data_IF_195422764436
#
_entry.id   IF_195422764436
#
_cell.length_a   1.000
_cell.length_b   1.000
_cell.length_c   1.000
_cell.angle_alpha   90.00
_cell.angle_beta   90.00
_cell.angle_gamma   90.00
#
_symmetry.space_group_name_H-M   'P 1'
#
loop_
_entity.id
_entity.type
_entity.pdbx_description
1 polymer ?
#
# COMPACT_ATOMS: atom_id res chain seq x y z
N UNK A 1 11.63 -1.13 0.26
CA UNK A 1 12.45 -1.98 0.18
C UNK A 1 12.97 -2.50 -1.61
N UNK A 2 11.77 -3.43 -1.57
CA UNK A 2 12.44 -4.57 -2.63
C UNK A 2 11.89 -4.18 -3.58
N UNK A 3 10.66 -3.15 -4.45
CA UNK A 3 10.55 -2.19 -5.65
C UNK A 3 11.97 -0.80 -5.73
N UNK A 4 12.52 -0.40 -4.79
CA UNK A 4 13.51 0.49 -4.93
C UNK A 4 14.79 -0.97 -5.67
N UNK A 5 14.97 -1.61 -4.67
CA UNK A 5 16.28 -2.58 -4.98
C UNK A 5 16.14 -3.37 -6.47
N UNK A 6 14.79 -3.88 -6.88
CA UNK A 6 14.69 -4.08 -8.03
C UNK A 6 14.71 -3.13 -9.28
N UNK A 7 14.64 -1.68 -8.64
CA UNK A 7 14.96 -0.65 -10.01
C UNK A 7 16.50 -0.19 -9.71
N UNK A 8 17.02 -0.31 -9.07
CA UNK A 8 18.75 0.08 -8.61
C UNK A 8 19.23 -1.26 -8.75
N UNK A 9 18.32 -2.46 -9.03
CA UNK A 9 19.75 -3.52 -9.60
C UNK A 9 19.57 -3.84 -10.88
N UNK A 10 18.63 -2.72 -11.83
CA UNK A 10 18.44 -2.51 -13.26
C UNK A 10 19.74 -1.43 -13.65
N UNK A 11 20.40 -1.29 -12.70
CA UNK A 11 21.69 -0.11 -13.13
C UNK A 11 22.92 -1.24 -12.72
N UNK A 12 24.14 0.10 -12.61
CA UNK A 12 25.42 -0.67 -12.59
C UNK A 12 25.62 -0.56 -11.11
N UNK A 13 24.75 -0.67 -10.14
CA UNK A 13 24.79 -0.39 -8.46
C UNK A 13 25.05 -2.08 -8.18
N UNK A 14 25.80 -2.37 -7.53
CA UNK A 14 25.80 -3.47 -6.15
C UNK A 14 24.59 -2.90 -5.61
N UNK A 15 23.40 -4.05 -5.16
CA UNK A 15 22.50 -4.15 -4.31
C UNK A 15 22.42 -4.91 -3.48
N UNK A 16 21.99 -4.68 -2.12
CA UNK A 16 22.31 -5.75 -1.20
C UNK A 16 21.10 -4.76 -0.33
N UNK A 17 20.05 -6.26 -0.16
CA UNK A 17 18.34 -5.96 0.38
C UNK A 17 18.80 -6.57 2.10
N UNK A 18 18.14 -5.96 2.96
CA UNK A 18 18.41 -6.67 4.57
C UNK A 18 17.12 -6.41 4.74
N UNK A 19 16.74 -7.61 5.59
CA UNK A 19 15.48 -8.39 5.91
C UNK A 19 15.80 -8.81 7.05
N UNK A 20 15.31 -8.35 8.33
CA UNK A 20 15.26 -8.63 10.24
C UNK A 20 14.14 -9.74 10.01
N UNK A 21 13.92 -10.48 8.57
CA UNK A 21 13.12 -11.49 9.50
C UNK A 21 13.66 -12.63 8.09
N UNK A 22 13.14 -14.18 7.96
CA UNK A 22 13.81 -15.19 7.64
C UNK A 22 12.93 -14.78 5.84
N UNK A 23 12.12 -14.58 5.78
CA UNK A 23 11.88 -13.86 4.37
C UNK A 23 10.97 -12.58 3.91
N UNK A 24 11.34 -11.85 2.79
CA UNK A 24 10.73 -10.65 2.89
C UNK A 24 9.38 -10.37 2.96
N UNK A 25 8.46 -9.49 3.07
CA UNK A 25 6.82 -9.26 3.27
C UNK A 25 6.68 -9.84 4.62
N UNK A 26 7.51 -9.95 5.62
CA UNK A 26 6.56 -10.55 6.75
C UNK A 26 6.44 -9.43 7.79
N UNK A 27 6.09 -8.16 7.17
CA UNK A 27 5.56 -6.83 7.97
C UNK A 27 4.25 -6.59 7.58
N UNK A 28 3.83 -5.38 7.19
CA UNK A 28 3.05 -5.23 6.66
C UNK A 28 2.41 -5.05 5.14
N UNK A 29 3.92 -5.00 4.46
CA UNK A 29 3.58 -5.11 3.11
C UNK A 29 2.49 -6.65 2.65
N UNK A 30 2.82 -8.07 3.40
CA UNK A 30 1.90 -9.14 3.74
C UNK A 30 0.26 -8.82 4.14
N UNK A 31 0.42 -7.83 5.78
CA UNK A 31 -0.99 -8.13 6.52
C UNK A 31 -1.60 -6.46 6.14
N UNK A 32 -2.40 -6.28 4.96
CA UNK A 32 -3.04 -5.31 4.66
C UNK A 32 -4.24 -5.35 3.78
N UNK A 33 -5.18 -4.88 2.87
CA UNK A 33 -6.49 -5.31 2.11
C UNK A 33 -6.16 -5.05 1.34
N UNK A 34 -5.03 -5.38 0.30
CA UNK A 34 -5.03 -6.21 -1.30
C UNK A 34 -5.56 -5.13 -2.40
N UNK A 35 -5.58 -3.89 -1.13
CA UNK A 35 -6.11 -3.04 -2.36
C UNK A 35 -5.05 -2.22 -3.15
N UNK A 36 -4.79 -2.13 -4.68
CA UNK A 36 -3.99 -1.04 -5.57
C UNK A 36 -5.29 0.34 -5.65
N UNK A 37 -4.75 1.23 -4.32
CA UNK A 37 -5.37 2.62 -4.62
C UNK A 37 -4.91 3.31 -5.90
N UNK A 38 -6.01 3.47 -6.22
CA UNK A 38 -5.75 4.84 -7.55
C UNK A 38 -4.88 6.06 -6.85
N UNK A 39 -5.47 6.36 -5.60
CA UNK A 39 -5.27 7.65 -5.19
C UNK A 39 -6.12 8.87 -5.12
N UNK A 40 -7.22 8.43 -5.56
CA UNK A 40 -8.48 9.35 -6.28
C UNK A 40 -8.67 10.01 -4.27
N UNK A 41 -8.94 9.37 -3.10
CA UNK A 41 -9.19 10.18 -1.88
C UNK A 41 -7.72 10.85 -1.18
N UNK A 42 -6.52 10.82 -1.56
CA UNK A 42 -5.69 11.19 -1.19
C UNK A 42 -5.22 12.51 -1.25
N UNK A 43 -4.42 13.00 -0.21
CA UNK A 43 -4.73 14.46 -0.14
C UNK A 43 -4.00 15.62 -1.35
N UNK A 44 -4.86 16.37 -1.81
CA UNK A 44 -3.94 16.83 -3.46
C UNK A 44 -2.81 17.80 -2.80
N UNK A 45 -1.99 18.29 -3.40
CA UNK A 45 -0.65 18.39 -3.69
C UNK A 45 0.84 17.90 -3.37
N UNK A 46 0.48 16.74 -2.22
CA UNK A 46 1.15 15.92 -1.23
C UNK A 46 1.75 14.83 -2.13
N UNK A 47 2.73 14.72 -1.31
CA UNK A 47 3.80 13.61 -2.10
C UNK A 47 3.01 12.54 -2.34
N UNK A 48 2.02 12.10 -1.13
CA UNK A 48 1.69 10.38 -1.35
C UNK A 48 0.41 11.06 -2.05
N UNK A 49 -0.27 11.63 -2.93
CA UNK A 49 -1.61 12.22 -4.06
C UNK A 49 -0.47 11.81 -5.21
N UNK A 50 0.60 12.29 -5.51
CA UNK A 50 1.90 12.26 -6.51
C UNK A 50 2.08 10.37 -6.98
N UNK A 51 2.28 10.26 -5.64
CA UNK A 51 3.32 8.38 -6.06
C UNK A 51 2.21 7.60 -5.92
N UNK A 52 1.16 7.53 -5.16
CA UNK A 52 0.15 6.62 -5.55
C UNK A 52 -0.63 6.79 -6.52
N UNK A 53 -0.88 7.50 -7.32
CA UNK A 53 -1.52 7.48 -8.80
C UNK A 53 -0.57 6.89 -9.58
N UNK A 54 1.16 7.17 -9.47
CA UNK A 54 1.94 6.80 -10.61
C UNK A 54 2.09 5.39 -9.72
N UNK A 55 2.30 4.73 -8.58
CA UNK A 55 2.37 3.37 -8.41
C UNK A 55 1.06 2.36 -8.55
N UNK A 56 0.27 2.86 -8.87
CA UNK A 56 -1.41 2.04 -9.10
C UNK A 56 -0.55 1.55 -10.57
N UNK A 57 -0.20 2.56 -11.34
CA UNK A 57 -0.06 2.37 -13.20
C UNK A 57 1.03 1.40 -13.04
N UNK A 58 2.14 2.11 -12.44
CA UNK A 58 3.30 0.86 -12.41
C UNK A 58 3.01 -0.77 -11.93
N UNK A 59 2.35 -0.41 -10.81
CA UNK A 59 2.11 -2.06 -9.52
C UNK A 59 1.20 -2.78 -10.84
N UNK A 60 0.36 -1.84 -11.49
CA UNK A 60 -0.83 -3.15 -12.55
C UNK A 60 -0.02 -2.98 -13.80
N UNK A 61 0.61 -2.67 -14.27
CA UNK A 61 1.82 -2.96 -15.50
C UNK A 61 2.67 -4.00 -15.07
N UNK A 62 3.40 -3.68 -13.91
CA UNK A 62 4.34 -5.42 -13.46
C UNK A 62 3.11 -6.58 -13.48
N UNK A 63 2.13 -6.44 -12.71
CA UNK A 63 1.57 -7.34 -12.45
C UNK A 63 1.06 -8.28 -13.40
N UNK A 64 0.64 -7.30 -14.33
CA UNK A 64 0.56 -8.42 -15.66
C UNK A 64 1.37 -9.07 -16.62
N UNK A 65 2.81 -8.05 -15.97
CA UNK A 65 4.25 -8.86 -16.72
C UNK A 65 4.41 -9.72 -15.57
N UNK A 66 4.62 -10.15 -14.65
CA UNK A 66 4.61 -11.20 -13.68
C UNK A 66 3.57 -11.85 -13.76
N UNK A 67 2.73 -12.36 -14.31
CA UNK A 67 2.01 -13.08 -13.79
C UNK A 67 1.25 -13.01 -12.42
N UNK A 68 1.20 -11.77 -11.85
CA UNK A 68 0.67 -11.72 -11.02
C UNK A 68 -0.51 -11.20 -10.44
N UNK A 69 -1.31 -12.33 -9.87
CA UNK A 69 -2.86 -11.76 -9.74
C UNK A 69 -3.29 -10.41 -9.66
N UNK A 70 -4.19 -9.67 -10.16
CA UNK A 70 -4.74 -8.61 -10.22
C UNK A 70 -6.17 -8.21 -11.25
N UNK A 71 -7.01 -7.44 -10.08
CA UNK A 71 -8.35 -7.67 -10.65
C UNK A 71 -8.90 -6.47 -10.32
N UNK A 72 -9.05 -5.43 -11.44
CA UNK A 72 -9.98 -4.27 -11.24
C UNK A 72 -11.57 -4.32 -11.02
N UNK A 73 -11.75 -4.66 -9.17
CA UNK A 73 -13.29 -4.67 -8.44
C UNK A 73 -13.95 -3.11 -8.63
N UNK A 74 -13.08 -2.16 -9.10
CA UNK A 74 -14.14 -1.08 -8.33
C UNK A 74 -14.28 -1.03 -7.10
N UNK A 75 -14.60 0.27 -6.29
CA UNK A 75 -14.60 0.25 -5.67
C UNK A 75 -16.25 1.42 -5.06
N UNK A 76 -17.44 1.01 -3.82
CA UNK A 76 -18.12 2.74 -3.93
C UNK A 76 -17.94 2.22 -2.40
N UNK A 77 -17.80 3.55 -2.20
CA UNK A 77 -17.74 4.61 -0.52
C UNK A 77 -19.70 4.32 -0.14
N UNK A 78 -20.20 3.84 0.72
CA UNK A 78 -21.26 4.40 1.06
C UNK A 78 -21.08 4.93 1.98
N UNK A 79 -22.24 5.95 1.91
CA UNK A 79 -22.55 7.28 2.90
C UNK A 79 -24.16 6.12 3.91
N UNK A 80 -23.75 6.30 5.18
CA UNK A 80 -24.58 5.71 6.30
C UNK A 80 -25.43 6.61 6.53
N UNK A 81 -25.26 7.92 6.45
CA UNK A 81 -26.23 9.20 7.38
C UNK A 81 -26.24 10.44 6.46
N UNK A 82 -26.96 11.29 6.45
CA UNK A 82 -27.12 12.63 6.04
C UNK A 82 -25.96 13.09 5.70
N UNK A 83 -24.67 13.22 6.60
CA UNK A 83 -23.62 14.02 6.77
C UNK A 83 -22.37 13.33 5.99
N UNK A 84 -23.05 12.01 5.94
CA UNK A 84 -21.49 11.32 5.55
C UNK A 84 -22.55 11.63 3.48
N UNK A 85 -23.45 11.45 3.34
CA UNK A 85 -24.16 11.73 1.94
C UNK A 85 -23.66 12.84 1.67
N UNK A 86 -23.39 14.02 2.21
CA UNK A 86 -23.43 15.73 2.34
C UNK A 86 -21.90 15.88 1.63
N UNK A 87 -21.06 14.80 2.46
CA UNK A 87 -19.87 15.00 2.46
C UNK A 87 -19.31 14.38 0.59
N UNK A 88 -20.28 13.66 0.08
CA UNK A 88 -19.61 13.04 -1.23
C UNK A 88 -18.96 14.11 -2.49
N UNK A 89 -19.89 15.00 -2.42
CA UNK A 89 -19.20 16.11 -3.74
C UNK A 89 -18.02 16.52 -3.40
N UNK A 90 -17.46 16.75 -2.57
CA UNK A 90 -16.47 17.35 -1.75
C UNK A 90 -15.01 16.32 -1.88
N UNK A 91 -15.65 14.47 -1.81
CA UNK A 91 -14.90 13.60 -1.93
C UNK A 91 -14.47 13.44 -3.48
N UNK A 92 -15.52 13.36 -4.27
CA UNK A 92 -15.74 13.79 -5.74
C UNK A 92 -14.65 15.10 -6.45
N UNK A 93 -14.67 15.83 -5.81
CA UNK A 93 -13.84 17.15 -6.16
C UNK A 93 -12.23 17.20 -5.67
N UNK A 94 -12.35 16.46 -4.54
CA UNK A 94 -11.08 15.63 -4.32
C UNK A 94 -10.42 15.02 -5.49
N UNK A 95 -10.91 14.08 -5.64
CA UNK A 95 -10.48 13.16 -6.73
C UNK A 95 -10.27 13.77 -8.03
N UNK A 96 -10.94 14.50 -8.50
CA UNK A 96 -10.63 15.30 -9.82
C UNK A 96 -9.53 15.80 -9.30
N UNK A 97 -9.27 16.71 -8.30
CA UNK A 97 -7.86 17.39 -8.27
C UNK A 97 -6.69 16.81 -7.94
N UNK A 98 -6.99 15.29 -7.89
CA UNK A 98 -5.92 14.31 -7.72
C UNK A 98 -5.73 13.97 -9.49
N UNK A 99 -6.44 13.89 -10.40
CA UNK A 99 -6.51 13.70 -11.86
C UNK A 99 -7.63 12.97 -11.99
N UNK A 100 -7.99 12.33 -11.00
CA UNK A 100 -8.74 11.15 -11.46
C UNK A 100 -10.53 11.36 -11.24
N UNK A 101 -11.47 11.73 -12.66
CA UNK A 101 -12.46 11.95 -13.24
C UNK A 101 -13.46 10.87 -13.24
N UNK A 102 -13.50 9.82 -12.76
CA UNK A 102 -14.11 8.94 -13.22
C UNK A 102 -15.32 8.37 -12.14
N UNK A 103 -14.47 8.87 -10.74
CA UNK A 103 -15.75 9.07 -9.84
C UNK A 103 -17.31 9.73 -10.07
N UNK A 104 -18.14 8.91 -9.83
CA UNK A 104 -19.58 9.36 -9.70
C UNK A 104 -20.26 9.26 -8.50
N UNK A 105 -21.11 10.52 -8.18
CA UNK A 105 -22.00 9.80 -7.04
C UNK A 105 -23.23 8.82 -7.54
N UNK A 106 -23.96 8.66 -6.74
CA UNK A 106 -24.78 7.55 -7.01
C UNK A 106 -26.02 7.15 -5.75
N UNK A 107 -27.47 6.78 -6.40
CA UNK A 107 -28.42 7.07 -5.43
C UNK A 107 -28.45 5.86 -4.78
N UNK A 108 -29.12 5.84 -3.36
CA UNK A 108 -29.23 4.62 -2.45
C UNK A 108 -29.94 3.35 -3.69
N UNK A 109 -30.34 3.53 -4.53
CA UNK A 109 -30.87 2.36 -5.06
C UNK A 109 -29.68 1.74 -5.74
N UNK A 110 -29.33 2.55 -6.43
CA UNK A 110 -27.94 2.32 -6.98
C UNK A 110 -27.08 1.75 -6.89
N UNK A 111 -26.53 1.93 -5.21
CA UNK A 111 -25.47 1.25 -4.13
C UNK A 111 -25.99 -0.10 -4.00
N UNK A 112 -27.46 -0.15 -3.73
CA UNK A 112 -28.08 -1.39 -4.21
C UNK A 112 -27.67 -2.79 -5.02
N UNK A 113 -27.99 -1.71 -6.51
CA UNK A 113 -27.55 -2.62 -7.12
C UNK A 113 -26.31 -3.16 -7.58
N UNK A 114 -25.48 -2.41 -7.30
CA UNK A 114 -24.04 -2.86 -7.14
C UNK A 114 -23.60 -3.34 -6.22
N UNK A 115 -24.41 -3.43 -4.95
CA UNK A 115 -23.95 -4.49 -4.07
C UNK A 115 -25.37 -5.18 -2.78
N UNK A 116 -25.90 -5.98 -3.58
CA UNK A 116 -26.80 -6.28 -3.42
C UNK A 116 -27.07 -7.14 -1.90
N UNK A 117 -25.71 -7.49 -1.36
CA UNK A 117 -26.00 -8.31 -0.02
C UNK A 117 -25.61 -7.18 0.87
N UNK A 118 -25.43 -5.43 0.51
CA UNK A 118 -25.65 -4.68 1.98
C UNK A 118 -26.33 -4.48 2.91
N UNK A 119 -26.51 -4.11 3.51
CA UNK A 119 -27.70 -3.93 4.79
C UNK A 119 -28.24 -2.85 4.91
N UNK A 120 -30.07 -2.74 5.18
CA UNK A 120 -30.38 -1.40 4.94
C UNK A 120 -29.41 -0.36 5.66
N UNK A 121 -30.20 1.00 5.26
CA UNK A 121 -30.02 2.36 5.76
C UNK A 121 -28.81 3.14 4.96
N UNK A 122 -28.54 2.96 3.28
CA UNK A 122 -27.67 3.51 2.70
C UNK A 122 -28.32 4.81 2.59
N UNK A 123 -27.82 5.67 2.14
CA UNK A 123 -28.34 7.40 2.08
C UNK A 123 -27.52 7.80 1.06
N UNK A 124 -26.45 7.05 0.08
CA UNK A 124 -25.90 7.30 -0.88
C UNK A 124 -24.52 6.90 -1.02
N UNK A 125 -23.56 7.39 -2.19
CA UNK A 125 -22.50 6.52 -2.29
C UNK A 125 -21.77 7.22 -3.49
N UNK A 126 -20.38 6.55 -3.73
CA UNK A 126 -19.50 7.47 -4.58
C UNK A 126 -18.68 6.14 -5.16
N UNK A 127 -18.40 6.20 -6.59
CA UNK A 127 -18.32 5.06 -7.02
C UNK A 127 -16.89 5.16 -7.58
N UNK A 128 -15.82 4.47 -7.41
CA UNK A 128 -13.95 4.59 -7.92
C UNK A 128 -13.58 3.06 -8.74
N UNK A 129 -14.26 3.16 -10.08
CA UNK A 129 -14.58 2.51 -10.98
C UNK A 129 -12.76 1.62 -11.15
N UNK A 130 -11.43 2.53 -10.74
CA UNK A 130 -10.62 1.76 -11.31
C UNK A 130 -10.30 0.70 -9.83
N UNK A 131 -10.74 1.42 -9.15
CA UNK A 131 -9.69 1.04 -7.86
C UNK A 131 -9.57 -1.12 -7.72
N UNK A 132 -8.75 -1.61 -7.63
CA UNK A 132 -8.23 -2.76 -7.67
C UNK A 132 -7.81 -3.86 -6.60
N UNK A 133 -7.80 -5.04 -6.53
CA UNK A 133 -7.32 -5.55 -6.11
C UNK A 133 -6.28 -6.95 -6.44
N UNK A 134 -4.95 -7.00 -5.70
CA UNK A 134 -3.51 -7.41 -6.04
C UNK A 134 -3.26 -9.00 -4.89
N UNK A 135 -2.70 -9.55 -5.41
CA UNK A 135 -1.80 -10.27 -4.69
C UNK A 135 -0.82 -9.37 -3.84
N UNK A 136 -1.00 -9.12 -2.53
CA UNK A 136 -0.27 -8.26 -2.15
C UNK A 136 0.82 -8.90 -1.49
N UNK A 137 0.57 -10.31 -1.51
CA UNK A 137 2.41 -11.09 -1.07
C UNK A 137 3.27 -11.12 -2.58
N UNK A 138 2.83 -11.88 -3.43
CA UNK A 138 3.45 -12.07 -4.45
C UNK A 138 4.41 -10.69 -5.39
N UNK A 139 3.98 -9.50 -5.20
CA UNK A 139 3.89 -8.16 -5.66
C UNK A 139 5.77 -7.63 -4.88
N UNK A 140 5.91 -7.47 -3.69
CA UNK A 140 6.91 -7.52 -3.20
C UNK A 140 8.14 -8.84 -3.36
N UNK A 141 7.46 -9.66 -3.46
CA UNK A 141 8.40 -10.99 -3.76
C UNK A 141 8.69 -10.86 -5.36
N UNK A 142 8.09 -10.69 -6.02
CA UNK A 142 8.78 -10.67 -7.52
C UNK A 142 9.03 -9.41 -7.18
N UNK A 143 9.50 -8.64 -7.08
CA UNK A 143 10.05 -7.46 -7.25
C UNK A 143 11.40 -7.98 -6.68
N UNK A 144 11.64 -8.64 -5.03
CA UNK A 144 12.89 -9.11 -4.50
C UNK A 144 13.18 -10.16 -5.35
N UNK A 145 12.46 -11.01 -6.44
CA UNK A 145 13.17 -12.39 -7.14
C UNK A 145 13.44 -11.03 -8.36
N UNK A 146 13.33 -10.02 -8.93
CA UNK A 146 13.67 -9.51 -10.27
C UNK A 146 14.97 -8.73 -9.84
N UNK A 147 14.93 -8.42 -8.06
CA UNK A 147 16.42 -7.58 -7.63
C UNK A 147 17.50 -8.57 -8.11
N UNK A 148 16.92 -10.17 -7.36
CA UNK A 148 18.18 -10.90 -7.20
C UNK A 148 19.02 -11.45 -8.73
N UNK A 149 17.77 -11.80 -9.36
CA UNK A 149 18.35 -12.27 -10.72
C UNK A 149 18.70 -11.30 -11.44
N UNK A 150 19.02 -10.11 -11.22
CA UNK A 150 19.92 -8.93 -11.84
C UNK A 150 20.93 -8.57 -10.91
N UNK A 151 21.09 -9.47 -10.33
CA UNK A 151 22.68 -9.76 -9.13
C UNK A 151 22.70 -9.02 -8.01
N UNK A 152 21.11 -8.48 -7.31
CA UNK A 152 21.01 -8.01 -6.19
C UNK A 152 21.58 -9.07 -4.65
N UNK A 153 21.88 -8.65 -4.04
CA UNK A 153 22.07 -9.67 -2.70
C UNK A 153 20.74 -9.38 -1.91
N UNK A 154 20.22 -10.56 -1.59
CA UNK A 154 19.40 -10.60 -0.30
C UNK A 154 19.72 -11.62 1.06
N UNK A 155 20.10 -10.45 1.79
CA UNK A 155 20.33 -11.19 3.00
C UNK A 155 19.05 -11.06 4.18
N UNK A 156 18.74 -12.32 4.17
CA UNK A 156 17.46 -12.55 5.50
C UNK A 156 18.11 -12.71 6.88
N UNK A 157 17.71 -12.16 7.81
CA UNK A 157 17.40 -12.92 9.22
C UNK A 157 19.13 -11.49 9.37
N UNK A 158 19.04 -10.45 8.50
CA UNK A 158 19.98 -9.75 8.71
C UNK A 158 19.55 -7.98 9.62
N UNK A 159 18.94 -7.86 10.63
CA UNK A 159 18.34 -7.14 11.33
C UNK A 159 19.83 -6.37 11.77
N UNK A 160 19.09 -5.03 11.34
CA UNK A 160 20.38 -3.90 11.11
C UNK A 160 20.13 -3.44 12.94
N UNK A 161 21.24 -3.35 13.61
CA UNK A 161 21.44 -3.22 15.05
C UNK A 161 22.14 -1.73 15.17
N UNK A 162 22.84 -1.28 14.18
CA UNK A 162 23.35 -0.04 14.01
C UNK A 162 24.11 0.31 13.00
N UNK A 163 24.33 1.88 12.76
CA UNK A 163 25.09 2.29 11.65
C UNK A 163 26.35 3.25 11.72
N UNK A 164 27.49 2.88 11.73
CA UNK A 164 28.00 3.92 12.18
C UNK A 164 28.79 4.50 10.65
N UNK A 165 28.72 5.95 11.04
CA UNK A 165 29.14 6.83 10.06
C UNK A 165 30.39 7.52 9.93
N UNK A 166 31.22 7.14 9.56
CA UNK A 166 32.46 7.39 9.93
C UNK A 166 33.21 8.32 8.53
N UNK A 167 34.68 8.80 8.32
CA UNK A 167 34.83 9.61 7.43
C UNK A 167 34.39 8.95 6.32
N UNK A 168 34.56 8.26 5.92
CA UNK A 168 34.43 7.02 4.42
C UNK A 168 33.09 6.88 4.22
N UNK A 169 33.24 5.76 4.40
CA UNK A 169 32.06 4.89 3.96
C UNK A 169 31.09 4.29 4.97
N UNK A 170 29.54 4.45 5.58
CA UNK A 170 28.80 4.00 6.42
C UNK A 170 29.22 1.95 6.40
N UNK A 171 29.40 2.04 7.37
CA UNK A 171 29.51 0.99 8.29
C UNK A 171 27.79 0.35 8.98
N UNK A 172 27.35 -0.38 8.46
CA UNK A 172 25.99 -1.23 9.02
C UNK A 172 26.06 -2.68 9.45
N UNK A 173 25.67 -2.65 10.82
CA UNK A 173 26.16 -3.50 11.83
C UNK A 173 24.97 -4.57 11.66
N UNK A 174 24.75 -5.88 11.34
CA UNK A 174 23.27 -6.81 11.76
C UNK A 174 23.52 -7.79 12.39
N UNK A 175 22.73 -8.25 12.77
CA UNK A 175 22.41 -9.33 13.77
C UNK A 175 23.56 -10.41 13.76
N UNK A 176 23.82 -10.98 12.29
CA UNK A 176 24.31 -11.53 11.34
C UNK A 176 25.92 -11.07 11.02
N UNK A 177 26.46 -9.99 10.96
CA UNK A 177 27.68 -9.44 10.62
C UNK A 177 27.83 -8.08 10.13
N UNK A 178 28.42 -7.82 9.22
CA UNK A 178 28.43 -5.95 8.93
C UNK A 178 29.03 -5.66 7.63
N UNK A 179 28.44 -4.64 7.09
CA UNK A 179 29.11 -4.80 5.47
C UNK A 179 28.57 -2.74 5.96
N UNK A 180 29.45 -2.65 4.29
CA UNK A 180 29.96 -1.03 3.83
C UNK A 180 29.39 -1.14 2.71
N UNK A 181 28.13 0.39 3.08
CA UNK A 181 27.73 0.97 1.81
C UNK A 181 28.08 1.95 1.34
N UNK A 182 28.05 3.15 -0.03
CA UNK A 182 27.88 4.17 0.24
C UNK A 182 26.35 4.86 0.39
N UNK A 183 25.68 4.28 0.19
CA UNK A 183 23.87 4.79 0.06
C UNK A 183 23.62 3.43 0.67
N UNK A 184 22.69 4.10 1.98
CA UNK A 184 21.77 3.43 2.61
C UNK A 184 20.51 3.91 2.23
N UNK A 185 19.52 3.05 2.02
CA UNK A 185 18.02 3.46 1.66
C UNK A 185 17.57 3.21 2.69
N UNK A 186 16.76 3.69 3.79
CA UNK A 186 16.06 3.35 5.03
C UNK A 186 14.69 3.00 3.95
N UNK A 187 14.08 1.88 4.43
CA UNK A 187 12.69 1.02 3.55
C UNK A 187 12.04 -0.14 4.70
N UNK A 188 12.68 0.48 6.51
CA UNK A 188 12.41 -0.50 7.40
C UNK A 188 10.91 -0.57 8.11
N UNK A 189 9.91 0.23 7.27
CA UNK A 189 8.66 0.23 7.24
C UNK A 189 8.58 0.72 9.29
N UNK A 190 7.67 0.49 9.42
CA UNK A 190 7.73 0.37 11.39
C UNK A 190 8.77 0.48 11.95
N UNK A 191 9.96 0.53 11.75
CA UNK A 191 11.12 0.43 12.09
C UNK A 191 11.86 1.77 11.86
N UNK A 192 11.58 2.52 10.82
CA UNK A 192 12.35 3.46 9.95
C UNK A 192 12.62 4.47 10.81
N UNK A 193 12.03 4.86 12.09
CA UNK A 193 12.87 5.87 12.66
C UNK A 193 13.91 5.46 13.72
N UNK A 194 13.76 4.12 14.59
CA UNK A 194 15.22 3.56 14.65
C UNK A 194 16.08 3.37 13.51
N UNK A 195 16.31 3.52 12.31
CA UNK A 195 17.12 3.35 11.70
C UNK A 195 17.77 4.54 11.45
N UNK A 196 17.08 5.92 11.35
CA UNK A 196 17.03 7.15 11.18
C UNK A 196 17.33 7.61 12.46
N UNK A 197 17.23 6.65 13.80
CA UNK A 197 18.05 7.48 14.94
C UNK A 197 19.62 6.80 14.80
N UNK A 198 19.74 5.49 14.46
CA UNK A 198 21.17 5.18 14.03
C UNK A 198 22.21 5.74 13.49
N UNK A 199 21.41 6.78 12.45
CA UNK A 199 22.41 7.98 11.73
C UNK A 199 22.62 8.85 12.58
N UNK A 200 21.93 9.43 13.52
CA UNK A 200 21.78 10.67 14.45
C UNK A 200 20.63 11.80 14.37
N UNK A 201 19.95 10.60 13.73
CA UNK A 201 18.63 11.80 13.40
C UNK A 201 17.39 11.59 14.05
N UNK A 202 16.81 12.66 14.50
CA UNK A 202 15.28 12.67 15.02
C UNK A 202 14.41 13.29 14.04
N UNK A 203 14.25 12.78 12.71
CA UNK A 203 13.87 13.21 11.81
C UNK A 203 12.23 13.07 11.39
N UNK A 204 11.77 11.66 12.12
CA UNK A 204 10.59 11.05 12.03
C UNK A 204 10.36 10.63 13.00
N UNK A 205 9.27 10.12 13.38
CA UNK A 205 8.23 8.85 14.79
C UNK A 205 7.76 8.26 14.04
N UNK A 206 7.36 7.20 13.88
CA UNK A 206 6.92 5.71 13.44
C UNK A 206 5.19 5.70 14.68
N UNK A 207 4.33 6.18 14.34
CA UNK A 207 3.23 5.93 15.73
C UNK A 207 1.99 4.72 14.80
N UNK A 208 2.46 3.93 15.10
CA UNK A 208 1.65 2.28 14.51
C UNK A 208 0.81 2.44 15.24
N UNK A 209 -0.40 2.38 13.98
CA UNK A 209 -1.61 1.73 14.34
C UNK A 209 -2.27 -0.01 14.09
N UNK A 210 -2.87 -0.29 14.89
CA UNK A 210 -3.31 -1.75 14.91
C UNK A 210 -4.41 -1.58 13.71
N UNK A 211 -4.60 -2.24 12.65
CA UNK A 211 -5.50 -3.00 12.06
C UNK A 211 -6.31 -4.02 12.28
N UNK A 212 -7.17 -4.11 12.25
CA UNK A 212 -7.87 -5.82 12.13
C UNK A 212 -8.28 -6.37 11.06
N UNK A 213 -8.08 -7.67 10.30
CA UNK A 213 -8.37 -7.90 9.10
C UNK A 213 -9.14 -9.41 10.01
N UNK A 214 -10.61 -9.91 9.31
CA UNK A 214 -11.03 -10.81 9.19
C UNK A 214 -11.24 -11.76 7.78
N UNK A 215 -10.55 -12.72 7.27
CA UNK A 215 -10.49 -13.43 6.34
C UNK A 215 -11.78 -14.53 6.57
N UNK A 216 -12.50 -13.99 5.36
CA UNK A 216 -13.99 -14.73 5.40
C UNK A 216 -13.53 -16.12 3.98
N UNK A 217 -13.97 -17.48 4.41
CA UNK A 217 -13.96 -18.31 3.62
C UNK A 217 -14.15 -17.80 2.20
N UNK A 218 -14.02 -18.69 1.16
CA UNK A 218 -13.92 -18.59 -0.01
C UNK A 218 -15.80 -18.72 -0.35
N UNK A 219 -16.62 -19.04 -0.04
CA UNK A 219 -18.11 -18.97 0.20
C UNK A 219 -18.88 -17.71 0.32
N UNK A 220 -17.88 -16.69 1.28
CA UNK A 220 -18.63 -15.55 1.13
C UNK A 220 -18.20 -14.47 -0.28
N UNK A 221 -17.45 -14.96 -0.95
CA UNK A 221 -17.27 -14.36 -1.98
C UNK A 221 -17.90 -13.76 -3.21
N UNK A 222 -19.15 -14.46 -2.94
CA UNK A 222 -20.26 -13.73 -4.02
C UNK A 222 -20.94 -12.50 -3.08
N UNK A 223 -20.71 -12.19 -1.70
CA UNK A 223 -21.60 -11.63 -0.67
C UNK A 223 -21.04 -9.80 -1.57
N UNK A 224 -19.82 -9.45 -1.48
CA UNK A 224 -19.28 -8.13 -2.23
C UNK A 224 -18.53 -8.51 -3.50
N UNK A 225 -18.70 -7.92 -4.47
CA UNK A 225 -18.28 -8.13 -5.53
C UNK A 225 -17.52 -6.51 -6.22
N UNK A 226 -17.61 -5.87 -5.17
CA UNK A 226 -17.01 -4.70 -5.26
C UNK A 226 -15.93 -4.55 -3.87
N UNK A 227 -15.18 -3.59 -3.40
CA UNK A 227 -14.92 -3.04 -2.83
C UNK A 227 -15.53 -2.31 -2.25
N UNK A 228 -15.82 -2.26 -0.26
CA UNK A 228 -16.72 -1.27 0.38
C UNK A 228 -15.72 -0.71 0.81
N UNK A 229 -16.31 0.39 0.77
CA UNK A 229 -15.63 1.37 2.19
C UNK A 229 -16.80 2.54 2.63
N UNK A 230 -16.26 2.32 3.72
CA UNK A 230 -17.55 4.04 4.25
C UNK A 230 -16.85 5.06 4.05
N UNK A 231 -18.25 5.99 3.54
CA UNK A 231 -17.47 6.83 4.04
C UNK A 231 -16.81 7.72 4.95
N UNK A 232 -15.76 8.51 5.09
CA UNK A 232 -15.18 8.92 6.15
C UNK A 232 -16.12 10.12 7.07
N UNK A 233 -15.73 9.60 8.49
CA UNK A 233 -16.54 10.31 9.49
C UNK A 233 -16.17 10.92 10.60
N UNK A 234 -16.46 11.45 11.47
CA UNK A 234 -15.65 12.44 12.55
C UNK A 234 -14.75 11.18 13.78
N UNK A 235 -15.49 10.02 13.59
CA UNK A 235 -14.55 8.71 13.97
C UNK A 235 -13.82 7.81 13.38
N UNK A 236 -13.20 8.52 12.33
CA UNK A 236 -12.22 8.42 11.29
C UNK A 236 -12.62 6.76 10.12
N UNK A 237 -11.90 6.35 9.73
CA UNK A 237 -11.97 5.36 8.56
C UNK A 237 -12.83 3.72 8.77
N UNK A 238 -14.12 4.16 8.56
CA UNK A 238 -14.61 2.25 9.24
C UNK A 238 -14.80 1.38 8.55
N UNK A 239 -15.59 0.53 8.47
CA UNK A 239 -15.31 -0.78 7.88
C UNK A 239 -14.99 -0.67 6.86
N UNK A 240 -13.99 -1.55 5.94
CA UNK A 240 -13.30 -2.28 4.87
C UNK A 240 -13.84 -3.22 4.31
N UNK A 241 -14.60 -3.65 3.30
CA UNK A 241 -14.52 -4.96 3.11
C UNK A 241 -13.83 -5.38 1.44
N UNK A 242 -13.33 -5.96 1.19
CA UNK A 242 -12.46 -6.66 0.04
C UNK A 242 -12.45 -8.03 -0.43
N UNK A 243 -13.05 -8.00 -1.79
CA UNK A 243 -13.32 -9.28 -2.31
C UNK A 243 -11.90 -9.94 -2.68
N UNK A 244 -11.20 -9.93 -1.68
CA UNK A 244 -9.50 -10.91 -2.11
C UNK A 244 -10.24 -12.33 -2.57
#
# INVERSE_FOLDING_TARGET
>A
GTAIARRLAATRCSVAILDARDDVTEGTSKANTAILHTGYDAKPGTLEGRLVARGYRLTWQYCKQAGIGVRRTGAVLVAWDEEQAASLPALQAKAVQNGYEKTRIITPEQVYAELPHLGPGVTGGLTVPDESIIDAWSVPLGFATDAVNRGAALLREHRVEGIEVGADVPRIRTSAGALKARWVVNAAGLGSDAIDAMYGYDRLRVNPRRGELLVFDKLASGLAPKIVLAAPSKVGKGVLISPT
#
